data_IF_528711888227
#
_entry.id   IF_528711888227
#
_cell.length_a   1.000
_cell.length_b   1.000
_cell.length_c   1.000
_cell.angle_alpha   90.00
_cell.angle_beta   90.00
_cell.angle_gamma   90.00
#
_symmetry.space_group_name_H-M   'P 1'
#
loop_
_entity.id
_entity.type
_entity.pdbx_description
1 polymer ?
#
# COMPACT_ATOMS: atom_id res chain seq x y z
N UNK A 1 -11.53 31.64 -11.27
CA UNK A 1 -10.16 32.35 -11.58
C UNK A 1 -9.73 32.67 -12.59
N UNK A 2 -10.83 34.01 -12.94
CA UNK A 2 -10.49 34.52 -14.55
C UNK A 2 -8.96 35.54 -14.78
N UNK A 3 -8.69 34.94 -15.41
CA UNK A 3 -7.08 35.60 -16.33
C UNK A 3 -7.10 36.61 -16.82
N UNK A 4 -6.99 37.56 -17.12
CA UNK A 4 -7.50 38.75 -17.61
C UNK A 4 -6.50 38.94 -18.93
N UNK A 5 -4.90 38.15 -18.66
CA UNK A 5 -4.16 38.71 -19.74
C UNK A 5 -3.56 37.40 -19.85
N UNK A 6 -2.51 36.97 -21.08
CA UNK A 6 -1.75 35.82 -20.95
C UNK A 6 -0.51 36.47 -20.04
N UNK A 7 -0.14 37.69 -19.52
CA UNK A 7 0.89 38.12 -18.40
C UNK A 7 0.49 37.73 -17.54
N UNK A 8 -0.62 37.96 -16.72
CA UNK A 8 -1.30 37.37 -15.59
C UNK A 8 -0.85 36.00 -15.35
N UNK A 9 -1.24 35.51 -16.76
CA UNK A 9 -0.97 33.65 -16.44
C UNK A 9 0.55 32.96 -16.00
N UNK A 10 1.09 33.65 -16.90
CA UNK A 10 2.63 33.76 -16.85
C UNK A 10 3.28 33.85 -15.54
N UNK A 11 2.69 35.60 -15.04
CA UNK A 11 3.33 35.65 -13.61
C UNK A 11 2.49 34.94 -12.87
N UNK A 12 1.51 34.09 -12.52
CA UNK A 12 0.85 33.38 -12.11
C UNK A 12 1.83 31.92 -11.98
N UNK A 13 2.26 32.07 -13.25
CA UNK A 13 3.06 30.32 -13.15
C UNK A 13 4.24 30.40 -12.41
N UNK A 14 5.10 31.81 -12.74
CA UNK A 14 6.35 31.88 -12.41
C UNK A 14 6.44 31.75 -10.56
N UNK A 15 5.11 32.63 -10.65
CA UNK A 15 5.01 32.61 -8.54
C UNK A 15 4.77 31.28 -8.20
N UNK A 16 4.50 30.08 -9.14
CA UNK A 16 3.95 29.16 -8.37
C UNK A 16 5.26 28.03 -8.33
N UNK A 17 6.04 28.57 -9.20
CA UNK A 17 7.31 27.87 -9.60
C UNK A 17 8.32 28.51 -8.38
N UNK A 18 8.12 29.80 -8.07
CA UNK A 18 9.09 30.79 -6.83
C UNK A 18 9.31 29.80 -5.41
N UNK A 19 7.88 28.93 -5.47
CA UNK A 19 7.80 28.76 -4.32
C UNK A 19 8.97 27.25 -4.31
N UNK A 20 9.14 26.55 -5.05
CA UNK A 20 9.73 25.45 -4.95
C UNK A 20 11.02 25.43 -5.19
N UNK A 21 11.33 26.88 -5.52
CA UNK A 21 13.05 27.67 -4.64
C UNK A 21 12.72 28.57 -3.18
N UNK A 22 11.85 28.26 -2.41
CA UNK A 22 11.39 28.98 -1.37
C UNK A 22 12.12 28.18 -0.14
N UNK A 23 12.88 29.15 0.83
CA UNK A 23 13.27 28.42 2.05
C UNK A 23 12.57 27.33 3.07
N UNK A 24 11.11 27.99 2.46
CA UNK A 24 9.96 27.00 3.08
C UNK A 24 9.91 25.90 2.02
N UNK A 25 10.18 25.48 1.07
CA UNK A 25 9.97 24.50 0.67
C UNK A 25 11.40 23.13 0.74
N UNK A 26 12.24 23.95 0.98
CA UNK A 26 13.63 23.27 1.17
C UNK A 26 13.24 22.56 2.74
N UNK A 27 12.67 23.16 3.50
CA UNK A 27 12.48 22.75 4.76
C UNK A 27 11.40 21.88 5.16
N UNK A 28 10.50 21.31 3.68
CA UNK A 28 10.27 20.54 4.18
C UNK A 28 10.53 18.83 3.99
N UNK A 29 11.82 19.37 2.96
CA UNK A 29 12.78 17.72 2.98
C UNK A 29 13.53 17.54 4.34
N UNK A 30 13.57 18.53 5.29
CA UNK A 30 14.38 17.93 6.57
C UNK A 30 13.26 16.92 7.52
N UNK A 31 14.23 16.21 8.18
CA UNK A 31 13.98 15.03 8.95
C UNK A 31 12.71 15.51 10.03
N UNK A 32 11.63 15.24 9.88
CA UNK A 32 10.79 15.72 11.26
C UNK A 32 11.29 14.77 12.63
N UNK A 33 11.56 16.00 13.45
CA UNK A 33 12.16 15.32 14.80
C UNK A 33 11.29 14.56 15.75
N UNK A 34 10.90 13.71 15.39
CA UNK A 34 10.63 12.84 16.07
C UNK A 34 11.17 11.94 17.44
N UNK A 35 10.58 12.27 18.73
CA UNK A 35 10.78 11.80 19.98
C UNK A 35 10.16 10.61 20.25
N UNK A 36 10.98 9.92 19.42
CA UNK A 36 11.23 8.09 19.98
C UNK A 36 12.10 7.99 21.07
N UNK A 37 11.86 7.14 22.03
CA UNK A 37 12.86 6.29 23.19
C UNK A 37 13.73 5.39 22.10
N UNK A 38 14.39 5.22 22.35
CA UNK A 38 15.30 3.79 22.31
C UNK A 38 14.96 3.02 22.04
N UNK A 39 14.42 2.47 23.95
CA UNK A 39 13.51 1.53 24.10
C UNK A 39 11.99 1.14 23.34
N UNK A 40 11.46 2.16 22.94
CA UNK A 40 10.54 2.24 21.54
C UNK A 40 11.33 1.80 20.34
N UNK A 41 12.21 2.03 20.07
CA UNK A 41 12.22 1.89 18.12
C UNK A 41 12.94 0.51 18.19
N UNK A 42 13.41 -0.06 19.16
CA UNK A 42 13.83 -1.37 19.67
C UNK A 42 12.46 -2.75 19.29
N UNK A 43 11.68 -2.11 20.19
CA UNK A 43 10.05 -2.71 20.61
C UNK A 43 9.42 -3.03 18.87
N UNK A 44 9.34 -1.66 18.19
CA UNK A 44 8.57 -1.63 16.58
C UNK A 44 9.65 -2.46 15.75
N UNK A 45 11.10 -2.29 15.90
CA UNK A 45 11.86 -2.72 14.96
C UNK A 45 11.59 -4.61 15.02
N UNK A 46 11.71 -4.80 16.47
CA UNK A 46 11.91 -6.44 17.10
C UNK A 46 10.32 -7.00 16.69
N UNK A 47 9.38 -6.16 16.89
CA UNK A 47 7.82 -6.77 16.42
C UNK A 47 7.79 -6.81 15.13
N UNK A 48 8.31 -5.67 14.26
CA UNK A 48 8.41 -6.11 12.80
C UNK A 48 8.91 -7.42 12.10
N UNK A 49 10.09 -7.55 12.36
CA UNK A 49 11.30 -8.65 12.22
C UNK A 49 10.50 -10.10 12.58
N UNK A 50 9.56 -10.02 14.25
CA UNK A 50 9.15 -11.28 14.71
C UNK A 50 7.53 -11.31 13.79
N UNK A 51 6.98 -10.89 13.53
CA UNK A 51 5.60 -10.36 12.61
C UNK A 51 5.65 -10.80 11.36
N UNK A 52 6.86 -10.26 10.70
CA UNK A 52 6.51 -10.83 9.21
C UNK A 52 7.75 -12.10 9.03
N UNK A 53 8.60 -13.13 10.47
CA UNK A 53 8.98 -14.00 10.15
C UNK A 53 7.90 -15.31 10.45
N UNK A 54 7.65 -14.92 11.76
CA UNK A 54 6.16 -15.41 11.86
C UNK A 54 4.94 -15.82 11.12
N UNK A 55 4.85 -14.53 10.01
CA UNK A 55 4.16 -14.83 9.48
C UNK A 55 4.54 -15.62 7.99
N UNK A 56 5.68 -15.48 7.56
CA UNK A 56 6.24 -16.17 6.38
C UNK A 56 6.43 -17.17 6.79
N UNK A 57 7.34 -17.81 7.88
CA UNK A 57 7.35 -18.93 8.81
C UNK A 57 5.73 -20.12 8.53
N UNK A 58 4.69 -19.58 8.97
CA UNK A 58 3.22 -19.90 9.07
C UNK A 58 3.16 -20.54 8.10
N UNK A 59 2.64 -19.15 6.87
CA UNK A 59 2.13 -19.45 5.79
C UNK A 59 3.30 -20.68 5.06
N UNK A 60 4.39 -20.78 4.87
CA UNK A 60 5.23 -21.85 4.43
C UNK A 60 5.19 -23.16 5.20
N UNK A 61 4.61 -22.94 6.50
CA UNK A 61 4.50 -24.40 6.96
C UNK A 61 2.59 -25.04 6.23
N UNK A 62 1.90 -23.95 6.79
CA UNK A 62 0.75 -24.29 5.81
C UNK A 62 0.53 -24.50 4.86
N UNK A 63 1.07 -24.01 3.88
CA UNK A 63 0.90 -24.08 2.35
C UNK A 63 1.48 -25.50 1.67
N UNK A 64 2.26 -25.79 2.13
CA UNK A 64 2.78 -27.10 1.75
C UNK A 64 3.64 -26.88 0.39
N UNK A 65 3.63 -28.17 -0.61
CA UNK A 65 4.42 -27.93 -2.05
C UNK A 65 3.51 -27.24 -2.44
N UNK A 66 2.43 -27.04 -2.92
CA UNK A 66 1.57 -26.04 -3.51
C UNK A 66 1.92 -24.50 -3.36
N UNK A 67 2.16 -24.40 -2.16
CA UNK A 67 3.16 -22.64 -2.17
C UNK A 67 4.22 -22.62 -2.71
N UNK A 68 5.36 -23.38 -3.04
CA UNK A 68 6.38 -23.40 -3.56
C UNK A 68 6.62 -22.85 -4.55
N UNK A 69 5.27 -22.77 -5.83
CA UNK A 69 4.83 -21.68 -7.08
C UNK A 69 4.56 -20.44 -6.85
N UNK A 70 3.96 -20.30 -5.19
CA UNK A 70 3.93 -18.49 -5.06
C UNK A 70 4.40 -18.26 -4.05
N UNK A 71 4.73 -16.74 -3.66
CA UNK A 71 5.34 -16.26 -2.98
C UNK A 71 4.43 -15.81 -1.96
N UNK A 72 4.75 -17.38 -0.69
CA UNK A 72 4.57 -17.26 0.53
C UNK A 72 4.14 -15.94 1.22
N UNK A 73 5.04 -14.82 1.29
CA UNK A 73 5.05 -13.65 1.71
C UNK A 73 4.83 -13.09 0.34
N UNK A 74 3.76 -11.81 0.44
CA UNK A 74 3.09 -10.64 -0.41
C UNK A 74 3.90 -9.43 0.04
N UNK A 75 4.75 -8.82 -1.31
CA UNK A 75 5.78 -7.35 -0.64
C UNK A 75 5.10 -6.66 0.05
N UNK A 76 3.79 -6.38 -0.59
CA UNK A 76 2.78 -4.78 0.74
C UNK A 76 2.52 -5.20 1.81
N UNK A 77 2.88 -6.13 2.31
CA UNK A 77 2.86 -6.54 3.85
C UNK A 77 4.15 -6.10 4.31
N UNK A 78 5.34 -5.75 3.90
CA UNK A 78 6.05 -5.13 4.29
C UNK A 78 5.44 -3.54 4.74
N UNK A 79 5.16 -3.00 3.71
CA UNK A 79 4.71 -2.12 4.44
C UNK A 79 3.36 -1.64 5.45
N UNK A 80 2.28 -2.81 5.22
CA UNK A 80 1.51 -3.20 6.73
C UNK A 80 2.23 -3.56 7.88
N UNK A 81 3.74 -3.84 7.77
CA UNK A 81 4.05 -4.32 9.07
C UNK A 81 4.79 -2.78 9.48
N UNK A 82 5.30 -1.99 8.61
CA UNK A 82 5.53 -0.75 9.55
C UNK A 82 4.11 0.28 10.11
N UNK A 83 3.12 -0.04 8.93
CA UNK A 83 1.82 0.32 9.58
C UNK A 83 1.03 -0.14 11.02
N UNK A 84 1.42 -1.54 11.06
CA UNK A 84 0.79 -2.15 12.25
C UNK A 84 2.10 -1.87 13.23
N UNK A 85 3.05 -2.11 13.63
CA UNK A 85 4.01 -2.06 14.45
C UNK A 85 4.97 0.02 14.71
N UNK A 86 4.96 0.02 13.46
CA UNK A 86 5.09 1.80 13.72
C UNK A 86 4.15 2.80 14.53
N UNK A 87 3.25 2.51 13.79
CA UNK A 87 1.87 3.34 13.67
C UNK A 87 0.77 2.49 14.51
N UNK A 88 0.44 1.68 15.26
CA UNK A 88 -0.70 1.31 15.57
C UNK A 88 -1.63 2.19 16.02
N UNK A 89 -1.54 2.91 16.68
CA UNK A 89 -2.91 4.17 16.84
C UNK A 89 -3.59 4.45 15.59
N UNK A 90 -3.32 4.65 14.11
CA UNK A 90 -3.15 4.98 13.13
C UNK A 90 -4.76 4.34 12.89
N UNK A 91 -5.56 4.47 12.32
CA UNK A 91 -6.71 4.24 11.74
C UNK A 91 -6.66 2.74 10.61
N UNK A 92 -5.68 3.26 9.53
CA UNK A 92 -5.65 2.28 8.77
C UNK A 92 -4.11 1.20 9.14
N UNK A 93 -4.09 1.43 10.66
CA UNK A 93 -3.43 0.22 10.97
C UNK A 93 -4.34 -0.89 11.88
N UNK A 94 -5.36 -0.28 11.77
CA UNK A 94 -6.42 -1.18 12.35
C UNK A 94 -6.70 -3.01 11.52
N UNK A 95 -7.44 -3.65 12.38
CA UNK A 95 -7.02 -5.43 11.80
C UNK A 95 -8.24 -5.47 10.80
N UNK A 96 -9.46 -4.36 10.73
CA UNK A 96 -9.98 -4.27 9.53
C UNK A 96 -9.52 -3.68 8.44
N UNK A 97 -8.96 -2.47 8.79
CA UNK A 97 -8.33 -1.80 7.43
C UNK A 97 -6.98 -2.87 6.99
N UNK A 98 -6.30 -3.64 7.75
CA UNK A 98 -5.13 -4.18 7.25
C UNK A 98 -5.72 -5.52 6.24
N UNK A 99 -6.47 -6.36 7.13
CA UNK A 99 -7.25 -7.26 6.44
C UNK A 99 -8.08 -7.08 5.61
N UNK A 100 -9.06 -6.44 5.34
CA UNK A 100 -10.17 -5.70 4.64
C UNK A 100 -9.16 -5.17 3.25
N UNK A 101 -8.63 -4.46 3.94
CA UNK A 101 -8.08 -3.35 2.46
C UNK A 101 -7.13 -4.02 1.47
N UNK A 102 -6.23 -5.30 2.03
CA UNK A 102 -5.31 -6.08 1.12
C UNK A 102 -5.84 -6.62 0.58
N UNK A 103 -6.58 -7.77 1.30
CA UNK A 103 -7.71 -8.83 0.41
C UNK A 103 -8.50 -7.87 -0.72
N UNK A 104 -9.32 -7.02 0.00
CA UNK A 104 -10.42 -6.30 -1.44
C UNK A 104 -9.69 -5.78 -2.59
N UNK A 105 -8.46 -4.50 -2.56
CA UNK A 105 -7.36 -4.75 -3.26
C UNK A 105 -6.58 -5.82 -4.04
N UNK A 106 -6.48 -7.14 -3.70
CA UNK A 106 -6.09 -8.47 -4.32
C UNK A 106 -7.12 -8.15 -5.43
N UNK A 107 -8.59 -8.88 -4.50
CA UNK A 107 -9.77 -8.71 -5.67
C UNK A 107 -9.61 -7.87 -6.32
N UNK A 108 -9.89 -6.25 -6.46
CA UNK A 108 -9.76 -5.70 -7.50
C UNK A 108 -8.27 -5.67 -8.79
N UNK A 109 -7.31 -6.09 -7.76
CA UNK A 109 -6.21 -6.29 -8.95
C UNK A 109 -6.19 -7.36 -9.50
N UNK A 110 -6.56 -8.66 -9.55
CA UNK A 110 -6.87 -9.80 -10.04
C UNK A 110 -8.01 -9.48 -11.41
N UNK A 111 -9.13 -8.50 -10.73
CA UNK A 111 -10.49 -8.18 -12.06
C UNK A 111 -9.33 -7.38 -12.92
N UNK A 112 -8.31 -6.34 -12.61
CA UNK A 112 -7.56 -5.45 -13.23
C UNK A 112 -6.54 -5.83 -14.47
N UNK A 113 -6.17 -7.37 -14.10
CA UNK A 113 -5.32 -8.11 -15.12
C UNK A 113 -6.52 -8.27 -16.02
N UNK A 114 -7.76 -8.59 -16.12
CA UNK A 114 -8.65 -9.54 -17.56
C UNK A 114 -8.60 -7.39 -17.64
N UNK A 115 -8.54 -6.33 -17.28
CA UNK A 115 -9.01 -4.87 -18.13
C UNK A 115 -7.29 -4.64 -18.82
N UNK A 116 -5.87 -5.49 -18.32
CA UNK A 116 -5.00 -5.60 -19.48
C UNK A 116 -5.31 -5.80 -20.69
N UNK A 117 -6.01 -6.67 -20.72
CA UNK A 117 -6.45 -7.85 -21.96
C UNK A 117 -7.26 -6.53 -23.11
N UNK A 118 -8.58 -6.44 -22.70
CA UNK A 118 -9.45 -5.75 -22.86
C UNK A 118 -8.97 -4.27 -23.19
N UNK A 119 -8.08 -3.43 -22.81
CA UNK A 119 -7.75 -2.44 -22.94
C UNK A 119 -6.30 -2.26 -23.83
N UNK A 120 -5.63 -3.10 -23.84
CA UNK A 120 -4.46 -3.09 -24.64
C UNK A 120 -3.69 -2.29 -23.66
N UNK A 121 -3.58 -1.44 -23.00
CA UNK A 121 -2.92 -0.46 -21.82
C UNK A 121 -2.64 -1.01 -20.47
N UNK A 122 -1.62 -1.77 -20.51
CA UNK A 122 -1.01 -2.32 -18.88
C UNK A 122 -0.69 -1.10 -18.00
N UNK A 123 -0.51 0.24 -17.91
CA UNK A 123 -0.32 1.14 -17.30
C UNK A 123 -1.86 1.72 -16.55
N UNK A 124 -2.54 1.81 -17.35
CA UNK A 124 -4.33 2.32 -17.79
C UNK A 124 -5.14 1.51 -17.09
N UNK A 125 -5.05 -0.13 -17.09
CA UNK A 125 -5.53 -0.99 -16.21
C UNK A 125 -4.96 -0.83 -14.77
N UNK A 126 -3.41 -0.43 -14.14
CA UNK A 126 -3.01 -0.70 -13.15
C UNK A 126 -3.99 0.79 -13.00
N UNK A 127 -3.56 1.81 -13.13
CA UNK A 127 -4.10 3.03 -12.51
C UNK A 127 -5.30 3.10 -12.04
N UNK A 128 -6.55 1.81 -12.65
CA UNK A 128 -7.87 1.85 -12.69
C UNK A 128 -8.13 1.00 -11.72
N UNK A 129 -7.30 0.11 -11.48
CA UNK A 129 -7.11 -1.04 -10.53
C UNK A 129 -6.86 -0.33 -9.12
N UNK A 130 -5.51 0.83 -8.93
CA UNK A 130 -5.56 1.32 -7.24
C UNK A 130 -6.73 2.36 -7.69
N UNK A 131 -7.01 2.86 -8.72
CA UNK A 131 -8.23 4.06 -8.12
C UNK A 131 -9.33 3.41 -7.56
N UNK A 132 -10.05 2.15 -8.34
CA UNK A 132 -11.08 1.35 -7.67
C UNK A 132 -10.76 0.95 -6.26
N UNK A 133 -9.34 0.31 -6.14
CA UNK A 133 -9.18 -0.29 -4.77
C UNK A 133 -9.38 0.90 -3.84
N UNK A 134 -8.78 2.31 -3.98
CA UNK A 134 -9.28 3.17 -3.26
C UNK A 134 -10.40 3.63 -3.30
N UNK A 135 -11.19 3.69 -4.06
CA UNK A 135 -12.78 3.97 -4.13
C UNK A 135 -13.44 3.47 -2.91
N UNK A 136 -13.37 1.89 -3.15
CA UNK A 136 -14.02 0.63 -2.33
C UNK A 136 -13.32 0.53 -1.21
N UNK A 137 -12.11 0.80 -0.61
CA UNK A 137 -11.87 1.05 0.69
C UNK A 137 -12.32 2.16 1.13
N UNK A 138 -12.31 3.54 0.40
CA UNK A 138 -12.97 4.46 1.83
C UNK A 138 -14.65 4.28 1.70
N UNK A 139 -15.34 3.26 1.08
CA UNK A 139 -16.85 3.34 0.75
C UNK A 139 -17.11 2.20 1.90
N UNK A 140 -15.75 0.90 2.23
CA UNK A 140 -15.99 0.13 3.23
C UNK A 140 -15.57 0.36 4.44
N UNK A 141 -14.49 1.58 4.19
CA UNK A 141 -14.13 2.06 5.16
C UNK A 141 -12.93 0.93 6.54
N UNK A 142 -12.37 0.39 4.88
CA UNK A 142 -10.81 -0.48 5.53
C UNK A 142 -9.65 0.32 4.50
N UNK A 143 -9.58 1.49 4.84
CA UNK A 143 -8.25 2.44 4.03
C UNK A 143 -7.43 1.87 4.32
N UNK A 144 -6.74 1.23 3.53
CA UNK A 144 -5.27 0.30 4.31
C UNK A 144 -4.37 1.20 3.09
N UNK A 145 -3.09 2.07 2.85
CA UNK A 145 -2.25 2.26 1.74
C UNK A 145 -1.49 1.49 1.27
N UNK A 146 -0.79 0.19 1.97
CA UNK A 146 -0.13 -1.19 1.14
C UNK A 146 -1.26 -1.56 0.45
N UNK A 147 -2.50 -1.84 0.23
CA UNK A 147 -4.05 -2.42 -0.36
C UNK A 147 -3.66 -1.45 -1.64
N UNK A 148 -3.04 -0.52 -2.10
CA UNK A 148 -2.83 0.17 -3.43
C UNK A 148 -1.86 -0.70 -4.35
N UNK A 149 -0.67 -1.03 -3.29
CA UNK A 149 0.61 -1.83 -3.74
C UNK A 149 -0.07 -3.02 -3.99
N UNK A 150 -0.96 -3.49 -3.40
CA UNK A 150 -1.43 -4.98 -3.61
C UNK A 150 -2.08 -4.77 -4.47
N UNK A 151 -3.05 -3.89 -4.90
CA UNK A 151 -3.98 -4.42 -6.31
C UNK A 151 -2.94 -4.28 -7.61
N UNK A 152 -1.94 -3.16 -7.38
CA UNK A 152 -0.85 -2.83 -8.43
C UNK A 152 -0.04 -3.84 -8.62
N UNK A 153 0.20 -5.18 -7.73
CA UNK A 153 1.49 -6.31 -7.65
C UNK A 153 0.46 -7.15 -8.24
N UNK A 154 -1.37 -7.14 -8.28
CA UNK A 154 -1.74 -8.54 -8.76
C UNK A 154 -1.43 -8.20 -10.31
N UNK A 155 -1.52 -6.69 -10.43
CA UNK A 155 -2.11 -6.16 -12.10
C UNK A 155 -0.36 -6.04 -12.90
N UNK A 156 0.34 -5.95 -12.07
CA UNK A 156 1.76 -6.45 -12.41
C UNK A 156 2.24 -7.63 -13.04
N UNK A 157 1.95 -8.47 -11.66
CA UNK A 157 2.20 -9.98 -11.90
C UNK A 157 1.51 -10.70 -12.56
N UNK A 158 0.46 -10.64 -13.52
CA UNK A 158 -0.32 -10.78 -14.17
C UNK A 158 -1.35 -11.72 -13.24
N UNK A 159 -1.71 -12.04 -12.06
CA UNK A 159 -1.93 -12.51 -11.27
C UNK A 159 -3.82 -12.78 -11.53
N UNK A 160 -3.62 -14.00 -12.03
CA UNK A 160 -5.28 -13.74 -12.24
C UNK A 160 -6.09 -15.03 -11.48
N UNK A 161 -5.39 -16.17 -10.60
CA UNK A 161 -6.07 -17.05 -9.91
C UNK A 161 -6.90 -16.18 -8.69
N UNK A 162 -8.52 -15.97 -8.30
CA UNK A 162 -8.69 -15.83 -6.87
C UNK A 162 -8.40 -15.72 -6.29
N UNK A 163 -7.99 -17.57 -5.54
CA UNK A 163 -7.82 -17.85 -4.46
C UNK A 163 -6.00 -17.20 -3.70
N UNK A 164 -5.53 -17.20 -4.67
CA UNK A 164 -4.51 -15.66 -4.32
C UNK A 164 -4.90 -14.84 -3.10
N UNK A 165 -5.93 -14.17 -3.32
CA UNK A 165 -6.54 -13.09 -2.63
C UNK A 165 -6.41 -13.75 -1.16
N UNK A 166 -7.09 -15.25 -1.24
CA UNK A 166 -7.30 -16.06 0.12
C UNK A 166 -6.13 -16.25 0.83
N UNK A 167 -5.30 -17.04 -0.02
CA UNK A 167 -4.27 -17.62 0.03
C UNK A 167 -2.80 -16.83 -0.59
N UNK A 168 -2.08 -16.22 -0.37
CA UNK A 168 -1.07 -16.27 0.30
C UNK A 168 -2.08 -14.48 1.22
N UNK A 169 -2.43 -13.45 0.29
CA UNK A 169 -2.75 -12.40 0.47
C UNK A 169 -3.57 -12.10 2.39
N UNK A 170 -4.56 -12.53 2.09
CA UNK A 170 -5.86 -12.52 3.38
C UNK A 170 -5.05 -13.65 4.99
N UNK A 171 -4.93 -14.78 4.49
CA UNK A 171 -3.69 -15.22 5.69
C UNK A 171 -2.52 -15.01 6.01
N UNK A 172 -1.80 -13.68 5.15
CA UNK A 172 -1.08 -12.88 5.83
C UNK A 172 -1.28 -11.96 6.83
N UNK A 173 -2.09 -11.14 6.03
CA UNK A 173 -2.72 -10.36 6.84
C UNK A 173 -3.60 -10.60 8.13
N UNK A 174 -4.34 -11.92 8.39
CA UNK A 174 -4.56 -12.49 9.50
C UNK A 174 -3.51 -12.67 10.56
N UNK A 175 -2.44 -13.51 9.62
CA UNK A 175 -1.29 -13.44 10.43
C UNK A 175 -0.37 -12.28 11.33
N UNK A 176 -0.30 -11.73 10.59
CA UNK A 176 0.37 -10.16 10.72
C UNK A 176 -0.03 -9.39 11.68
N UNK A 177 -1.79 -9.78 12.00
CA UNK A 177 -2.18 -9.01 12.51
C UNK A 177 -2.92 -9.44 14.42
N UNK A 178 -2.39 -10.91 14.13
CA UNK A 178 -2.45 -11.26 15.30
C UNK A 178 -1.14 -11.74 16.14
N UNK A 179 0.60 -11.05 15.14
CA UNK A 179 1.52 -11.22 15.72
C UNK A 179 1.75 -10.34 16.61
#
# INVERSE_FOLDING_TARGET
MKFHSAADFVADGLRRLSVFFSPAWWRAFQPARTRISTRERLRLVIGALIGIFLTGLLCHLIGGDDLKRLPWLVAPLGASAVLVFALPASPMAQPWAVVGGNTLSALVGIVGVHGVYLLGAPELAAALAVATAIALMLTLRCLHPPGGATALMMVLGEIRDPSFALCPVLLNCILLVLA
#
